data_IF_418723588897
#
_entry.id   IF_418723588897
#
_cell.length_a   1.000
_cell.length_b   1.000
_cell.length_c   1.000
_cell.angle_alpha   90.00
_cell.angle_beta   90.00
_cell.angle_gamma   90.00
#
_symmetry.space_group_name_H-M   'P 1'
#
loop_
_entity.id
_entity.type
_entity.pdbx_description
1 polymer ?
#
# COMPACT_ATOMS: atom_id res chain seq x y z
N UNK A 1 20.67 -47.25 49.82
CA UNK A 1 21.41 -46.47 49.34
C UNK A 1 21.43 -46.07 48.30
N UNK A 2 20.21 -45.54 47.59
CA UNK A 2 19.94 -45.14 46.19
C UNK A 2 19.40 -43.86 46.09
N UNK A 3 20.22 -42.40 46.55
CA UNK A 3 19.72 -41.37 46.79
C UNK A 3 20.62 -40.39 46.67
N UNK A 4 21.63 -40.47 45.56
CA UNK A 4 22.70 -39.63 45.36
C UNK A 4 23.13 -39.20 43.73
N UNK A 5 22.50 -39.70 42.88
CA UNK A 5 22.50 -39.67 41.35
C UNK A 5 21.87 -38.59 40.57
N UNK A 6 20.68 -38.28 41.37
CA UNK A 6 19.69 -36.90 40.73
C UNK A 6 20.06 -35.79 40.64
N UNK A 7 21.11 -35.82 41.76
CA UNK A 7 21.24 -34.10 42.00
C UNK A 7 22.24 -33.61 41.06
N UNK A 8 22.92 -34.15 40.76
CA UNK A 8 24.43 -33.64 39.42
C UNK A 8 23.80 -33.40 38.29
N UNK A 9 23.16 -33.83 37.55
CA UNK A 9 22.43 -34.14 36.22
C UNK A 9 21.57 -32.60 35.98
N UNK A 10 20.77 -32.55 37.47
CA UNK A 10 20.07 -31.43 37.18
C UNK A 10 20.80 -29.66 36.91
N UNK A 11 21.74 -29.78 37.82
CA UNK A 11 23.03 -28.24 37.78
C UNK A 11 23.00 -28.24 36.71
N UNK A 12 24.01 -29.11 35.60
CA UNK A 12 24.73 -28.92 34.58
C UNK A 12 23.30 -28.21 33.37
N UNK A 13 22.42 -28.61 33.43
CA UNK A 13 21.37 -28.69 32.19
C UNK A 13 20.98 -27.06 32.52
N UNK A 14 20.67 -26.75 34.08
CA UNK A 14 20.59 -25.35 34.05
C UNK A 14 21.51 -24.32 33.66
N UNK A 15 22.64 -24.31 33.71
CA UNK A 15 24.14 -24.15 33.66
C UNK A 15 23.95 -23.81 32.06
N UNK A 16 23.76 -24.58 31.47
CA UNK A 16 23.75 -24.68 30.17
C UNK A 16 22.85 -23.89 29.27
N UNK A 17 21.58 -23.68 30.22
CA UNK A 17 20.32 -22.77 29.53
C UNK A 17 21.00 -21.05 29.57
N UNK A 18 21.58 -21.21 30.86
CA UNK A 18 21.29 -19.77 31.26
C UNK A 18 22.58 -19.06 30.18
N UNK A 19 23.62 -19.65 29.47
CA UNK A 19 24.63 -19.51 28.53
C UNK A 19 23.97 -18.86 26.91
N UNK A 20 22.82 -19.54 26.82
CA UNK A 20 22.21 -19.42 25.47
C UNK A 20 21.20 -18.25 25.27
N UNK A 21 21.21 -16.81 26.49
CA UNK A 21 20.52 -16.45 26.85
C UNK A 21 21.40 -14.90 26.72
N UNK A 22 22.26 -14.79 27.09
CA UNK A 22 23.14 -13.69 26.98
C UNK A 22 24.19 -13.49 26.27
N UNK A 23 23.49 -13.46 24.49
CA UNK A 23 23.80 -12.36 23.78
C UNK A 23 22.73 -11.93 22.84
N UNK A 24 21.41 -11.08 23.72
CA UNK A 24 21.07 -10.18 23.33
C UNK A 24 21.50 -8.72 22.44
N UNK A 25 22.95 -9.02 21.71
CA UNK A 25 23.39 -7.62 21.16
C UNK A 25 24.20 -7.61 19.34
N UNK A 26 23.95 -9.14 19.39
CA UNK A 26 23.74 -9.50 17.94
C UNK A 26 23.02 -9.23 16.67
N UNK A 27 23.07 -8.18 16.41
CA UNK A 27 22.04 -8.20 14.95
C UNK A 27 23.86 -8.00 13.99
N UNK A 28 23.12 -8.63 12.83
CA UNK A 28 24.14 -9.22 12.18
C UNK A 28 24.24 -7.59 11.61
N UNK A 29 25.35 -7.52 10.99
CA UNK A 29 25.25 -6.01 10.42
C UNK A 29 24.61 -6.09 8.53
N UNK A 30 24.29 -7.26 8.61
CA UNK A 30 23.27 -7.13 6.81
C UNK A 30 21.77 -6.79 7.46
N UNK A 31 21.31 -6.54 8.21
CA UNK A 31 20.05 -5.67 9.28
C UNK A 31 20.21 -4.55 9.35
N UNK A 32 21.38 -3.76 9.52
CA UNK A 32 21.04 -2.55 9.73
C UNK A 32 20.25 -1.65 9.09
N UNK A 33 19.17 -1.13 9.16
CA UNK A 33 18.02 -0.18 8.60
C UNK A 33 19.06 1.35 7.79
N UNK A 34 19.42 0.75 6.78
CA UNK A 34 20.01 1.62 5.46
C UNK A 34 19.00 2.89 6.28
N UNK A 35 19.73 3.96 6.38
CA UNK A 35 19.13 5.21 7.26
C UNK A 35 17.94 5.63 6.76
N UNK A 36 16.79 5.48 6.94
CA UNK A 36 15.56 5.79 7.17
C UNK A 36 15.36 7.06 8.48
N UNK A 37 16.12 7.74 8.82
CA UNK A 37 15.24 8.73 9.45
C UNK A 37 15.63 9.81 8.98
N UNK A 38 14.11 10.10 8.42
CA UNK A 38 13.30 11.26 8.25
C UNK A 38 12.01 11.51 8.36
N UNK A 39 11.68 12.00 9.43
CA UNK A 39 9.99 11.82 10.10
C UNK A 39 9.22 11.67 8.53
N UNK A 40 8.57 10.49 8.36
CA UNK A 40 7.86 10.62 6.99
C UNK A 40 7.19 11.74 6.31
N UNK A 41 7.66 12.50 5.73
CA UNK A 41 6.61 13.45 5.07
C UNK A 41 4.91 14.08 5.05
N UNK A 42 4.31 14.73 4.98
CA UNK A 42 2.70 14.32 5.14
C UNK A 42 2.70 13.99 3.82
N UNK A 43 3.60 14.90 2.65
CA UNK A 43 3.42 14.60 1.44
C UNK A 43 4.46 13.33 1.12
N UNK A 44 3.66 12.82 -0.46
CA UNK A 44 4.45 11.90 -1.04
C UNK A 44 5.97 12.57 -1.21
N UNK A 45 6.54 11.47 -1.88
CA UNK A 45 8.11 11.86 -2.28
C UNK A 45 7.82 12.23 -3.91
N UNK A 46 8.44 13.47 -4.44
CA UNK A 46 8.66 14.23 -5.50
C UNK A 46 9.35 13.72 -6.82
N UNK A 47 9.93 12.71 -6.49
CA UNK A 47 10.73 11.40 -7.31
C UNK A 47 9.96 11.32 -8.78
N UNK A 48 8.59 11.53 -9.01
CA UNK A 48 7.77 10.63 -9.74
C UNK A 48 6.67 11.63 -10.06
N UNK A 49 6.34 11.67 -11.05
CA UNK A 49 4.85 12.87 -11.04
C UNK A 49 4.00 12.45 -12.36
N UNK A 50 2.56 11.51 -11.88
CA UNK A 50 1.44 11.38 -12.72
C UNK A 50 1.15 12.85 -13.86
N UNK A 51 1.30 12.26 -14.98
CA UNK A 51 1.14 12.80 -16.46
C UNK A 51 -0.27 13.04 -16.72
N UNK A 52 -1.06 11.22 -16.84
CA UNK A 52 -2.18 11.29 -16.99
C UNK A 52 -2.71 9.81 -16.67
N UNK A 53 -4.43 9.64 -16.21
CA UNK A 53 -4.93 8.54 -15.66
C UNK A 53 -5.93 8.22 -17.07
N UNK A 54 -6.16 6.62 -16.77
CA UNK A 54 -6.77 6.16 -17.81
C UNK A 54 -7.65 5.33 -16.74
N UNK A 55 -8.47 5.85 -16.13
CA UNK A 55 -9.50 4.93 -15.22
C UNK A 55 -10.90 4.61 -15.57
N UNK A 56 -11.02 3.14 -15.27
CA UNK A 56 -12.03 2.53 -15.42
C UNK A 56 -12.69 2.11 -13.96
N UNK A 57 -14.31 2.54 -14.32
CA UNK A 57 -15.22 1.73 -13.09
C UNK A 57 -16.34 1.02 -13.85
N UNK A 58 -16.73 0.02 -13.27
CA UNK A 58 -17.95 -0.71 -12.83
C UNK A 58 -18.60 -0.74 -11.74
N UNK A 59 -19.75 0.05 -11.77
CA UNK A 59 -20.80 0.04 -10.55
C UNK A 59 -21.40 -0.93 -10.67
N UNK A 60 -21.57 -1.28 -9.57
CA UNK A 60 -22.81 -2.92 -9.13
C UNK A 60 -23.49 -2.29 -7.74
N UNK A 61 -25.10 -1.62 -8.36
CA UNK A 61 -25.74 -0.12 -7.29
C UNK A 61 -26.77 -1.46 -6.40
N UNK A 62 -26.80 -2.92 -7.06
CA UNK A 62 -27.60 -3.93 -6.54
C UNK A 62 -26.76 -4.15 -5.27
N UNK A 63 -25.17 -4.57 -5.06
CA UNK A 63 -24.83 -5.31 -4.16
C UNK A 63 -23.76 -3.78 -3.57
N UNK A 64 -24.14 -2.51 -3.53
CA UNK A 64 -23.24 -1.51 -3.66
C UNK A 64 -21.44 -1.78 -3.42
N UNK A 65 -21.39 -2.33 -4.73
CA UNK A 65 -20.03 -2.13 -4.99
C UNK A 65 -19.09 -1.74 -6.23
N UNK A 66 -18.03 -1.39 -6.31
CA UNK A 66 -17.49 -0.91 -7.42
C UNK A 66 -16.03 -1.62 -7.85
N UNK A 67 -15.69 -1.82 -9.03
CA UNK A 67 -14.65 -3.00 -9.35
C UNK A 67 -14.18 -1.60 -10.34
N UNK A 68 -12.52 -1.43 -10.44
CA UNK A 68 -11.82 -0.67 -11.50
C UNK A 68 -10.43 -1.23 -11.91
N UNK A 69 -10.30 -0.31 -12.76
CA UNK A 69 -8.81 -0.33 -12.93
C UNK A 69 -7.96 0.98 -13.56
N UNK A 70 -6.98 1.59 -13.61
CA UNK A 70 -6.46 2.48 -13.49
C UNK A 70 -4.73 2.40 -13.42
N UNK A 71 -4.67 3.33 -15.23
CA UNK A 71 -3.46 3.14 -15.78
C UNK A 71 -3.15 4.52 -15.84
N UNK A 72 -2.17 4.78 -14.96
CA UNK A 72 -1.49 5.79 -14.72
C UNK A 72 0.31 6.27 -15.43
N UNK A 73 0.28 7.18 -16.40
CA UNK A 73 1.21 7.47 -16.79
C UNK A 73 2.60 8.49 -16.05
N UNK A 74 3.55 7.87 -15.87
CA UNK A 74 4.45 8.65 -14.52
C UNK A 74 5.57 9.51 -15.42
N UNK A 75 5.53 10.56 -15.13
CA UNK A 75 7.44 10.78 -15.17
C UNK A 75 8.46 10.61 -14.34
N UNK A 76 9.40 9.93 -14.34
CA UNK A 76 10.35 9.94 -13.30
C UNK A 76 11.49 11.42 -12.95
N UNK A 77 10.90 11.92 -12.31
CA UNK A 77 11.67 13.02 -12.06
C UNK A 77 13.55 13.16 -11.47
N UNK A 78 13.50 12.18 -10.00
CA UNK A 78 14.41 12.01 -9.70
C UNK A 78 14.44 10.09 -9.76
N UNK A 79 15.78 9.77 -9.94
CA UNK A 79 15.92 8.10 -9.66
C UNK A 79 15.39 7.61 -8.60
N UNK A 80 14.39 6.58 -9.05
CA UNK A 80 14.05 5.88 -7.70
C UNK A 80 13.78 4.42 -7.85
N UNK A 81 13.40 3.76 -7.09
CA UNK A 81 13.28 1.83 -6.79
C UNK A 81 12.51 2.24 -5.80
N UNK A 82 11.36 3.03 -5.65
CA UNK A 82 10.05 2.87 -4.81
C UNK A 82 9.33 3.92 -5.39
N UNK A 83 8.38 3.49 -5.92
CA UNK A 83 7.11 4.39 -6.34
C UNK A 83 5.85 4.35 -4.86
N UNK A 84 5.49 6.07 -4.53
CA UNK A 84 4.40 5.51 -3.39
C UNK A 84 3.44 6.90 -4.23
N UNK A 85 1.91 6.16 -3.51
CA UNK A 85 0.84 6.93 -4.12
C UNK A 85 -0.31 6.74 -3.20
N UNK A 86 -1.07 7.34 -2.94
CA UNK A 86 -2.41 7.32 -2.31
C UNK A 86 -3.64 6.33 -2.73
N UNK A 87 -3.83 5.40 -1.74
CA UNK A 87 -4.94 4.49 -1.76
C UNK A 87 -6.01 4.43 -0.17
N UNK A 88 -6.71 4.74 -0.30
CA UNK A 88 -8.01 4.90 0.55
C UNK A 88 -8.03 2.91 1.35
N UNK A 89 -8.22 3.12 3.12
CA UNK A 89 -8.66 1.65 2.87
C UNK A 89 -9.08 0.64 2.70
N UNK A 90 -10.48 1.69 2.03
CA UNK A 90 -11.67 0.62 1.28
C UNK A 90 -11.15 0.12 0.16
N UNK A 91 -10.28 0.62 -0.26
CA UNK A 91 -9.89 0.36 -1.37
C UNK A 91 -9.31 -1.51 -1.47
N UNK A 92 -9.38 -2.47 -1.89
CA UNK A 92 -9.25 -3.61 -2.15
C UNK A 92 -8.29 -3.68 -3.39
N UNK A 93 -6.94 -3.63 -3.59
CA UNK A 93 -6.21 -4.01 -4.96
C UNK A 93 -5.63 -5.08 -5.23
N UNK A 94 -5.31 -5.15 -6.13
CA UNK A 94 -4.26 -6.69 -6.83
C UNK A 94 -3.18 -6.06 -6.86
N UNK A 95 -2.30 -6.36 -6.96
CA UNK A 95 -0.57 -6.31 -7.53
C UNK A 95 -0.51 -5.43 -8.66
N UNK A 96 0.38 -4.39 -8.47
CA UNK A 96 0.62 -3.29 -9.62
C UNK A 96 1.51 -3.35 -10.60
N UNK A 97 1.39 -3.86 -11.48
CA UNK A 97 1.88 -3.79 -12.70
C UNK A 97 2.62 -2.65 -13.42
N UNK A 98 3.90 -2.62 -13.40
CA UNK A 98 4.50 -1.54 -13.58
C UNK A 98 5.49 -1.80 -15.38
N UNK A 99 4.72 -0.95 -15.92
CA UNK A 99 5.94 -1.47 -17.46
C UNK A 99 7.22 -0.05 -18.03
N UNK A 100 7.10 -0.23 -18.38
CA UNK A 100 8.73 1.02 -19.10
C UNK A 100 8.92 0.26 -20.32
N UNK A 101 9.94 1.69 -21.07
CA UNK A 101 10.88 0.94 -22.54
C UNK A 101 11.59 -0.63 -21.98
N UNK A 102 11.66 -0.84 -20.83
CA UNK A 102 13.12 -2.08 -20.77
C UNK A 102 12.29 -3.10 -20.15
N UNK A 103 10.96 -3.24 -20.36
CA UNK A 103 10.37 -4.14 -19.99
C UNK A 103 8.97 -3.87 -18.92
N UNK A 104 8.47 -4.97 -18.51
CA UNK A 104 7.15 -4.94 -17.45
C UNK A 104 7.53 -6.09 -16.26
N UNK A 105 7.18 -5.94 -15.21
CA UNK A 105 7.45 -6.73 -14.00
C UNK A 105 5.96 -6.36 -12.82
N UNK A 106 5.75 -7.05 -12.08
CA UNK A 106 4.30 -7.14 -11.01
C UNK A 106 5.27 -7.05 -9.81
N UNK A 107 4.91 -5.98 -8.84
CA UNK A 107 5.14 -6.21 -7.56
C UNK A 107 4.10 -5.92 -6.75
N UNK A 108 3.93 -6.31 -5.43
CA UNK A 108 2.71 -6.07 -4.35
C UNK A 108 2.94 -5.13 -3.73
N UNK A 109 1.19 -4.29 -3.62
CA UNK A 109 1.28 -3.15 -3.09
C UNK A 109 1.77 -3.41 -1.58
N UNK A 110 2.80 -2.52 -0.62
CA UNK A 110 2.87 -2.46 0.85
C UNK A 110 2.27 -1.11 1.29
N UNK A 111 0.86 -1.98 1.89
CA UNK A 111 0.24 -0.80 2.63
C UNK A 111 0.89 0.17 4.11
N UNK A 112 0.53 1.79 3.58
CA UNK A 112 0.55 2.44 4.94
C UNK A 112 -0.21 2.78 5.63
N UNK A 113 -0.93 1.82 6.45
CA UNK A 113 -2.40 2.32 6.49
C UNK A 113 -2.71 3.85 7.21
N UNK A 114 -1.74 4.06 8.28
CA UNK A 114 -1.98 5.70 9.32
C UNK A 114 -1.89 6.47 7.71
N UNK A 115 -1.61 6.54 6.96
CA UNK A 115 -1.32 7.44 5.75
C UNK A 115 -2.25 7.68 4.52
N UNK A 116 -2.96 6.32 4.37
CA UNK A 116 -4.13 5.71 3.47
C UNK A 116 -2.87 5.65 1.68
N UNK A 117 -1.72 5.21 1.90
CA UNK A 117 -0.45 5.26 1.13
C UNK A 117 -0.43 3.67 0.75
N UNK A 118 0.05 4.01 -0.09
CA UNK A 118 1.13 2.24 -0.96
C UNK A 118 2.28 2.93 -1.31
N UNK A 119 3.17 1.77 -1.16
CA UNK A 119 4.30 1.77 -1.38
C UNK A 119 4.42 0.12 -1.89
N UNK A 120 5.52 0.54 -3.36
CA UNK A 120 5.72 -0.40 -4.48
C UNK A 120 7.69 -0.50 -4.31
N UNK A 121 7.86 -1.20 -4.21
CA UNK A 121 9.19 -1.73 -4.14
C UNK A 121 9.54 -2.37 -5.67
N UNK A 122 10.55 -1.69 -6.43
CA UNK A 122 10.95 -1.85 -7.61
C UNK A 122 12.13 -2.51 -7.98
N UNK A 123 11.91 -3.74 -8.41
CA UNK A 123 13.04 -4.60 -9.17
C UNK A 123 14.42 -3.58 -9.59
N UNK A 124 14.11 -2.88 -10.18
CA UNK A 124 15.18 -2.22 -11.00
C UNK A 124 15.01 -0.42 -10.19
N UNK A 125 15.68 0.12 -10.63
CA UNK A 125 16.08 1.41 -10.43
C UNK A 125 15.00 2.59 -11.39
N UNK A 126 14.15 3.25 -11.48
CA UNK A 126 13.97 3.95 -12.48
C UNK A 126 14.70 5.07 -12.78
N UNK A 127 15.18 5.79 -13.96
CA UNK A 127 16.01 6.40 -14.13
C UNK A 127 15.33 7.87 -14.49
N UNK A 128 16.02 9.09 -14.47
CA UNK A 128 15.19 10.12 -14.28
C UNK A 128 14.79 10.48 -15.95
N UNK A 129 14.00 11.66 -16.22
CA UNK A 129 13.40 11.63 -17.74
C UNK A 129 12.41 9.90 -18.16
N UNK A 130 12.77 9.19 -17.76
CA UNK A 130 11.99 7.82 -17.87
C UNK A 130 10.84 7.78 -17.53
N UNK A 131 9.62 7.00 -18.69
CA UNK A 131 8.36 7.44 -18.57
C UNK A 131 8.01 6.02 -18.31
N UNK A 132 7.14 5.83 -17.20
CA UNK A 132 6.69 4.29 -16.62
C UNK A 132 5.12 4.55 -16.51
N UNK A 133 4.82 3.01 -16.73
CA UNK A 133 3.12 3.06 -16.62
C UNK A 133 2.93 2.15 -15.71
N UNK A 134 2.05 2.93 -14.69
CA UNK A 134 1.20 2.01 -13.67
C UNK A 134 -0.24 1.53 -14.09
N UNK A 135 -0.53 -0.47 -13.53
CA UNK A 135 -1.71 -0.46 -14.14
C UNK A 135 -2.35 -1.06 -12.67
N UNK A 136 -3.09 -0.89 -12.06
CA UNK A 136 -3.56 -1.50 -11.02
C UNK A 136 -4.49 -1.18 -11.06
N UNK A 137 -5.61 -2.92 -10.33
CA UNK A 137 -6.80 -2.98 -10.50
C UNK A 137 -7.04 -2.75 -8.74
N UNK A 138 -8.46 -2.60 -8.49
CA UNK A 138 -9.31 -2.66 -7.42
C UNK A 138 -10.86 -2.73 -7.22
N UNK A 139 -11.22 -3.02 -6.20
CA UNK A 139 -12.63 -3.16 -5.89
C UNK A 139 -12.55 -2.46 -4.20
N UNK A 140 -13.92 -1.88 -3.95
CA UNK A 140 -14.48 -1.06 -2.83
C UNK A 140 -16.18 -1.21 -2.66
N UNK A 141 -16.53 -1.55 -1.66
CA UNK A 141 -17.66 -1.23 -1.40
C UNK A 141 -18.01 0.35 -2.00
N UNK A 142 -19.39 0.67 -2.28
CA UNK A 142 -20.10 1.88 -2.15
C UNK A 142 -20.53 2.17 -1.05
N UNK A 143 -19.90 3.36 -0.26
CA UNK A 143 -20.47 3.20 0.55
C UNK A 143 -21.31 4.85 1.32
N UNK A 144 -22.19 5.60 2.02
CA UNK A 144 -22.60 7.15 2.01
C UNK A 144 -22.01 7.82 2.71
N UNK A 145 -20.67 7.82 2.79
CA UNK A 145 -19.69 8.31 3.15
C UNK A 145 -20.02 9.79 2.66
N UNK A 146 -20.39 10.09 2.12
CA UNK A 146 -20.30 11.41 0.63
C UNK A 146 -19.10 11.88 0.68
N UNK A 147 -18.37 11.07 0.35
CA UNK A 147 -16.95 11.23 0.33
C UNK A 147 -16.05 9.79 -0.87
N UNK A 148 -15.24 10.29 -1.79
CA UNK A 148 -14.83 9.11 -3.03
C UNK A 148 -15.84 9.12 -3.58
N UNK A 149 -16.20 7.36 -4.22
CA UNK A 149 -17.24 7.65 -4.63
C UNK A 149 -18.10 6.81 -3.72
N UNK A 150 -19.01 7.29 -3.61
CA UNK A 150 -20.32 7.19 -3.06
C UNK A 150 -21.82 7.06 -3.14
N UNK A 151 -22.15 6.09 -2.40
CA UNK A 151 -23.82 6.19 -3.58
C UNK A 151 -25.31 7.36 -2.40
N UNK A 152 -26.05 7.44 -3.06
CA UNK A 152 -27.33 7.92 -2.10
C UNK A 152 -29.05 7.46 -2.89
N UNK A 153 -29.62 7.87 -2.31
CA UNK A 153 -30.72 7.13 -2.91
C UNK A 153 -31.92 8.22 -3.22
N UNK A 154 -32.82 7.63 -3.91
CA UNK A 154 -33.77 8.33 -4.53
C UNK A 154 -34.92 7.44 -4.31
N UNK A 155 -36.41 8.33 -4.39
CA UNK A 155 -37.59 8.07 -4.02
C UNK A 155 -38.66 8.68 -4.93
N UNK A 156 -39.73 7.74 -5.83
CA UNK A 156 -40.22 8.43 -6.76
C UNK A 156 -41.42 7.65 -6.90
N UNK A 157 -42.62 8.40 -6.41
CA UNK A 157 -43.98 7.23 -6.80
C UNK A 157 -44.29 5.76 -6.28
N UNK A 158 -43.28 5.81 -5.35
CA UNK A 158 -43.65 4.58 -4.39
C UNK A 158 -42.10 3.67 -4.33
N UNK A 159 -41.53 3.74 -5.39
CA UNK A 159 -40.29 3.73 -5.96
C UNK A 159 -39.05 3.74 -5.27
N UNK A 160 -38.55 3.09 -4.97
CA UNK A 160 -36.59 3.68 -4.28
C UNK A 160 -35.62 3.13 -5.03
N UNK A 161 -34.42 3.64 -5.22
CA UNK A 161 -33.13 2.88 -6.18
C UNK A 161 -31.94 3.59 -5.13
N UNK A 162 -31.03 2.99 -6.02
CA UNK A 162 -29.44 3.96 -5.44
C UNK A 162 -29.26 4.38 -6.85
N UNK A 163 -28.46 5.55 -6.79
CA UNK A 163 -27.61 6.56 -7.41
C UNK A 163 -25.82 6.93 -7.42
N UNK A 164 -24.70 6.82 -8.20
CA UNK A 164 -23.36 6.82 -7.43
C UNK A 164 -23.18 8.24 -7.75
N UNK A 165 -22.07 8.93 -6.99
CA UNK A 165 -22.02 10.09 -7.24
C UNK A 165 -20.22 10.36 -6.32
N UNK A 166 -19.73 11.32 -6.94
CA UNK A 166 -17.95 11.32 -6.10
C UNK A 166 -18.10 13.05 -5.17
N UNK A 167 -17.27 13.02 -4.55
CA UNK A 167 -16.88 13.65 -3.99
C UNK A 167 -15.33 13.36 -3.63
N UNK A 168 -14.69 14.38 -4.34
CA UNK A 168 -13.18 14.02 -4.06
C UNK A 168 -12.94 15.14 -3.27
N UNK A 169 -12.64 16.26 -3.22
CA UNK A 169 -12.25 17.19 -2.24
C UNK A 169 -12.40 16.96 -0.88
N UNK A 170 -11.46 17.30 0.11
CA UNK A 170 -10.19 17.90 0.12
C UNK A 170 -9.18 16.50 -0.28
N UNK A 171 -9.02 15.49 -0.22
CA UNK A 171 -8.03 14.41 -0.50
C UNK A 171 -9.34 13.10 -0.35
N UNK A 172 -10.21 12.83 -1.04
CA UNK A 172 -10.76 12.06 -1.14
C UNK A 172 -10.96 10.72 -2.64
N UNK A 173 -10.09 11.80 -3.03
CA UNK A 173 -9.81 11.10 -4.63
C UNK A 173 -9.21 9.45 -4.36
N UNK A 174 -8.32 9.06 -3.20
CA UNK A 174 -8.03 7.84 -3.30
C UNK A 174 -8.78 6.85 -2.59
N UNK A 175 -9.80 7.58 -2.19
CA UNK A 175 -11.27 6.30 -1.89
C UNK A 175 -11.84 6.05 -2.98
N UNK A 176 -11.94 6.50 -3.88
CA UNK A 176 -12.45 6.34 -5.55
C UNK A 176 -10.98 5.43 -6.03
N UNK A 177 -10.26 5.50 -5.92
CA UNK A 177 -8.92 4.77 -6.79
C UNK A 177 -7.68 5.14 -6.42
N UNK A 178 -6.36 4.59 -6.63
CA UNK A 178 -5.15 5.02 -6.54
C UNK A 178 -4.84 5.80 -7.13
N UNK A 179 -4.08 6.94 -6.68
CA UNK A 179 -3.86 8.10 -7.38
C UNK A 179 -2.90 9.03 -6.28
N UNK A 180 -2.45 10.67 -6.72
CA UNK A 180 -1.37 11.35 -6.25
C UNK A 180 -2.40 12.28 -5.71
N UNK A 181 -3.39 11.93 -5.01
CA UNK A 181 -4.23 12.53 -4.36
C UNK A 181 -3.58 14.01 -3.22
N UNK A 182 -3.01 14.95 -4.21
CA UNK A 182 -2.50 16.27 -3.15
C UNK A 182 -2.16 17.51 -4.74
N UNK A 183 -2.41 18.47 -3.65
CA UNK A 183 -2.16 19.94 -4.95
C UNK A 183 -0.80 19.67 -5.53
N UNK A 184 -0.53 19.87 -7.00
CA UNK A 184 0.61 20.13 -7.38
C UNK A 184 1.26 21.48 -7.53
#
# INVERSE_FOLDING_TARGET
MWTTALGVFASILLLGWQSLFHNQDYVPATLRPIGIARAPSARLATAVRPLHYDLSILSDLEHLQFYGGVNITLHVEQPTSVLEFHAGANLKMGDVRIATHSGEYVAPPLRIPDRERVRVLLPRRLEAEELAHILVSFRAPIDHSMRGYYYSTWRHNGESGHYALTQFEPTSARRAFPCWDEPS
#
